data_IF_092962284184
#
_entry.id   IF_092962284184
#
_cell.length_a   1.000
_cell.length_b   1.000
_cell.length_c   1.000
_cell.angle_alpha   90.00
_cell.angle_beta   90.00
_cell.angle_gamma   90.00
#
_symmetry.space_group_name_H-M   'P 1'
#
loop_
_entity.id
_entity.type
_entity.pdbx_description
1 polymer ?
#
# COMPACT_ATOMS: atom_id res chain seq x y z
N UNK A 1 -5.63 1.21 17.43
CA UNK A 1 -5.45 1.96 15.95
C UNK A 1 -5.42 0.38 15.17
N UNK A 2 -6.43 0.35 13.88
CA UNK A 2 -6.31 -0.77 13.25
C UNK A 2 -5.72 -1.10 11.89
N UNK A 3 -4.68 -1.54 11.11
CA UNK A 3 -4.06 -1.09 9.86
C UNK A 3 -4.36 -2.48 9.62
N UNK A 4 -4.56 -3.01 7.97
CA UNK A 4 -5.24 -3.96 7.40
C UNK A 4 -4.45 -3.87 6.10
N UNK A 5 -3.05 -4.87 5.41
CA UNK A 5 -3.00 -4.52 4.11
C UNK A 5 -3.01 -6.11 3.36
N UNK A 6 -3.47 -5.80 2.34
CA UNK A 6 -4.02 -6.92 1.52
C UNK A 6 -3.57 -6.99 -0.09
N UNK A 7 -3.58 -7.67 -1.01
CA UNK A 7 -3.58 -7.97 -1.83
C UNK A 7 -4.73 -8.35 -2.59
N UNK A 8 -5.47 -9.01 -1.98
CA UNK A 8 -6.85 -9.70 -2.38
C UNK A 8 -8.30 -9.12 -2.14
N UNK A 9 -8.90 -9.04 -3.12
CA UNK A 9 -10.11 -8.15 -3.07
C UNK A 9 -11.29 -9.20 -2.67
N UNK A 10 -10.91 -10.08 -1.70
CA UNK A 10 -11.91 -10.94 -0.87
C UNK A 10 -12.22 -9.76 0.27
N UNK A 11 -11.24 -8.86 0.79
CA UNK A 11 -11.43 -8.07 1.52
C UNK A 11 -12.91 -7.12 2.00
N UNK A 12 -13.27 -7.55 0.47
CA UNK A 12 -14.82 -6.52 0.30
C UNK A 12 -15.85 -7.41 0.86
N UNK A 13 -16.05 -9.07 1.38
CA UNK A 13 -16.85 -9.72 1.71
C UNK A 13 -17.11 -9.45 3.09
N UNK A 14 -15.97 -8.76 3.76
CA UNK A 14 -15.90 -8.59 5.48
C UNK A 14 -16.13 -7.32 5.71
N UNK A 15 -16.85 -6.38 4.82
CA UNK A 15 -17.17 -5.16 4.34
C UNK A 15 -18.18 -4.71 6.38
N UNK A 16 -18.96 -5.61 6.42
CA UNK A 16 -19.71 -5.67 7.91
C UNK A 16 -19.09 -5.82 9.06
N UNK A 17 -18.42 -6.54 9.36
CA UNK A 17 -17.21 -6.73 9.91
C UNK A 17 -16.03 -5.37 9.83
N UNK A 18 -15.49 -4.88 9.13
CA UNK A 18 -14.83 -3.88 8.93
C UNK A 18 -15.35 -2.42 9.54
N UNK A 19 -16.78 -2.37 8.92
CA UNK A 19 -17.65 -1.60 9.50
C UNK A 19 -17.73 -0.92 10.76
N UNK A 20 -18.37 -2.17 11.65
CA UNK A 20 -18.20 -2.69 12.97
C UNK A 20 -17.13 -2.25 13.17
N UNK A 21 -15.72 -2.23 13.21
CA UNK A 21 -14.33 -2.64 13.58
C UNK A 21 -14.33 -1.27 13.43
N UNK A 22 -14.83 0.03 12.60
CA UNK A 22 -14.03 1.13 12.17
C UNK A 22 -14.81 2.08 13.17
N UNK A 23 -16.39 1.83 13.26
CA UNK A 23 -16.95 2.55 14.62
C UNK A 23 -16.11 2.46 15.76
N UNK A 24 -15.42 1.14 15.83
CA UNK A 24 -15.14 1.23 17.61
C UNK A 24 -13.32 1.94 17.70
N UNK A 25 -13.06 1.92 16.20
CA UNK A 25 -11.45 1.84 16.09
C UNK A 25 -11.15 2.76 14.91
N UNK A 26 -10.16 3.30 15.17
CA UNK A 26 -9.76 3.89 13.89
C UNK A 26 -8.87 2.80 12.79
N UNK A 27 -9.91 2.65 11.94
CA UNK A 27 -9.84 1.35 10.73
C UNK A 27 -8.84 2.51 9.44
N UNK A 28 -7.44 1.48 9.19
CA UNK A 28 -6.96 1.60 8.24
C UNK A 28 -6.95 0.58 6.96
N UNK A 29 -7.49 0.15 5.77
CA UNK A 29 -7.64 -0.87 5.01
C UNK A 29 -6.32 -0.04 3.94
N UNK A 30 -5.20 -1.12 3.32
CA UNK A 30 -4.34 -1.10 2.35
C UNK A 30 -4.47 -2.19 1.15
N UNK A 31 -4.45 -1.44 0.25
CA UNK A 31 -4.70 -2.43 -0.96
C UNK A 31 -3.07 -2.28 -1.70
N UNK A 32 -2.36 -2.95 -1.42
CA UNK A 32 -1.05 -3.37 -1.83
C UNK A 32 -1.44 -3.40 -3.19
N UNK A 33 -0.85 -2.74 -3.96
CA UNK A 33 -0.67 -2.56 -5.79
C UNK A 33 0.54 -1.91 -5.83
N UNK A 34 1.78 -2.84 -6.80
CA UNK A 34 2.46 -2.37 -7.29
C UNK A 34 2.64 -1.52 -8.54
N UNK A 35 1.82 -1.55 -9.04
CA UNK A 35 1.54 -0.81 -10.90
C UNK A 35 0.05 -1.08 -11.05
N UNK A 36 -0.19 -0.26 -11.99
CA UNK A 36 -1.26 -0.80 -13.00
C UNK A 36 -1.28 -1.43 -14.11
N UNK A 37 -0.35 -1.60 -14.53
CA UNK A 37 0.58 -2.48 -15.83
C UNK A 37 0.27 -4.00 -15.62
N UNK A 38 -0.64 -4.50 -16.21
CA UNK A 38 -0.80 -6.30 -15.77
C UNK A 38 0.14 -6.56 -16.15
N UNK A 39 1.04 -6.66 -17.43
CA UNK A 39 2.01 -7.60 -17.65
C UNK A 39 3.16 -7.48 -16.85
N UNK A 40 3.68 -6.84 -16.38
CA UNK A 40 4.39 -6.03 -15.02
C UNK A 40 3.75 -6.98 -13.75
N UNK A 41 2.52 -7.30 -13.15
CA UNK A 41 2.27 -7.97 -12.32
C UNK A 41 2.59 -9.20 -12.43
N UNK A 42 2.45 -9.90 -13.40
CA UNK A 42 2.14 -11.16 -14.21
C UNK A 42 3.50 -11.47 -13.78
N UNK A 43 4.94 -10.63 -14.19
CA UNK A 43 5.96 -11.01 -13.91
C UNK A 43 6.84 -10.73 -12.63
N UNK A 44 6.25 -9.95 -11.53
CA UNK A 44 6.51 -9.82 -10.36
C UNK A 44 5.55 -10.23 -8.74
N UNK A 45 4.80 -10.52 -9.33
CA UNK A 45 3.33 -11.16 -8.23
C UNK A 45 2.63 -12.05 -8.97
N UNK A 46 3.09 -13.05 -9.97
CA UNK A 46 2.30 -13.99 -10.82
C UNK A 46 0.98 -14.39 -10.08
N UNK A 47 1.03 -15.02 -9.03
CA UNK A 47 -0.19 -15.30 -8.13
C UNK A 47 -1.41 -14.28 -7.63
N UNK A 48 -1.10 -13.07 -7.79
CA UNK A 48 -1.96 -11.88 -7.06
C UNK A 48 -2.80 -11.66 -7.81
N UNK A 49 -3.65 -11.03 -7.55
CA UNK A 49 -5.21 -10.45 -8.20
C UNK A 49 -4.84 -9.52 -9.10
N UNK A 50 -5.32 -9.42 -10.17
CA UNK A 50 -5.00 -8.38 -10.96
C UNK A 50 -5.29 -6.64 -10.71
N UNK A 51 -4.31 -5.80 -11.19
CA UNK A 51 -4.79 -4.36 -10.63
C UNK A 51 -6.69 -3.72 -11.23
N UNK A 52 -7.13 -4.30 -11.61
CA UNK A 52 -8.45 -3.95 -11.59
C UNK A 52 -9.32 -4.32 -10.23
N UNK A 53 -8.84 -5.50 -10.41
CA UNK A 53 -10.13 -6.58 -9.26
C UNK A 53 -9.47 -6.08 -8.15
N UNK A 54 -8.55 -5.16 -7.71
CA UNK A 54 -7.75 -4.80 -6.22
C UNK A 54 -8.32 -3.19 -6.51
N UNK A 55 -8.32 -2.49 -7.64
CA UNK A 55 -8.94 -1.56 -7.76
C UNK A 55 -10.43 -1.26 -7.50
N UNK A 56 -10.62 -1.99 -7.67
CA UNK A 56 -12.32 -2.93 -7.97
C UNK A 56 -12.80 -2.54 -6.49
N UNK A 57 -12.10 -3.25 -5.57
CA UNK A 57 -12.55 -3.56 -3.97
C UNK A 57 -11.91 -2.34 -3.51
N UNK A 58 -11.29 -1.83 -3.58
CA UNK A 58 -11.19 -0.55 -3.03
C UNK A 58 -12.27 0.76 -3.40
N UNK A 59 -12.47 0.63 -4.53
CA UNK A 59 -13.82 1.37 -4.78
C UNK A 59 -14.80 1.37 -3.95
N UNK A 60 -14.90 -0.36 -3.56
CA UNK A 60 -16.44 -0.64 -2.86
C UNK A 60 -16.12 -0.44 -1.56
N UNK A 61 -14.58 -0.77 -0.71
CA UNK A 61 -14.43 -0.09 0.27
C UNK A 61 -14.67 1.59 0.77
N UNK A 62 -14.20 2.16 -0.48
CA UNK A 62 -14.08 3.94 -0.63
C UNK A 62 -15.88 3.95 -0.18
N UNK A 63 -16.56 3.81 -1.83
CA UNK A 63 -18.60 3.61 -1.20
C UNK A 63 -18.86 3.27 0.00
N UNK A 64 -18.44 1.71 0.60
CA UNK A 64 -18.67 1.53 1.80
C UNK A 64 -18.67 2.75 3.38
N UNK A 65 -17.56 3.72 2.68
CA UNK A 65 -17.20 4.86 3.98
C UNK A 65 -15.90 4.23 4.79
N UNK A 66 -15.64 2.88 4.30
CA UNK A 66 -14.18 3.00 4.53
C UNK A 66 -13.16 3.88 4.60
N UNK A 67 -12.07 4.00 5.31
CA UNK A 67 -10.68 4.77 5.19
C UNK A 67 -10.20 3.68 4.43
N UNK A 68 -10.13 3.29 2.92
CA UNK A 68 -9.01 2.72 2.25
C UNK A 68 -8.41 3.52 1.26
N UNK A 69 -7.03 2.97 0.84
CA UNK A 69 -5.95 3.48 0.21
C UNK A 69 -5.03 2.43 -0.46
N UNK A 70 -3.92 2.99 -1.47
CA UNK A 70 -3.04 2.00 -1.79
C UNK A 70 -1.86 2.04 -1.20
N UNK A 71 -1.14 1.04 -0.97
CA UNK A 71 0.34 0.84 -0.39
C UNK A 71 0.98 0.34 -1.46
N UNK A 72 2.14 1.66 -2.17
CA UNK A 72 2.76 1.17 -3.70
C UNK A 72 3.77 0.65 -2.42
N UNK A 73 4.36 -0.64 -1.87
CA UNK A 73 5.34 -1.38 -1.53
C UNK A 73 5.58 -2.69 -1.91
N UNK A 74 6.96 -3.09 -2.72
CA UNK A 74 7.98 -1.99 -2.51
C UNK A 74 7.61 -1.35 -4.28
N UNK A 75 8.47 0.08 -3.98
CA UNK A 75 9.03 0.53 -5.35
C UNK A 75 10.03 0.00 -5.62
N UNK A 76 10.17 -0.55 -6.86
CA UNK A 76 11.72 -1.29 -7.67
C UNK A 76 11.94 -0.12 -8.92
N UNK A 77 13.60 0.45 -7.76
CA UNK A 77 14.12 1.25 -8.55
C UNK A 77 14.29 0.67 -10.33
N UNK A 78 14.04 1.83 -11.38
CA UNK A 78 13.89 1.68 -12.32
C UNK A 78 12.71 0.81 -12.90
N UNK A 79 11.80 0.48 -12.58
CA UNK A 79 10.99 -0.71 -12.74
C UNK A 79 9.53 -0.04 -12.51
N UNK A 80 9.40 0.51 -11.46
CA UNK A 80 8.20 1.30 -10.89
C UNK A 80 8.23 2.01 -10.42
N UNK A 81 9.30 3.18 -10.10
CA UNK A 81 9.99 4.50 -9.44
C UNK A 81 9.82 5.61 -10.26
N UNK A 82 9.83 5.65 -11.72
CA UNK A 82 9.37 6.55 -12.89
C UNK A 82 8.03 7.57 -12.21
N UNK A 83 8.52 8.85 -12.82
CA UNK A 83 6.97 9.62 -12.89
C UNK A 83 5.60 9.31 -13.32
N UNK A 84 5.69 8.45 -14.46
CA UNK A 84 4.87 7.95 -14.90
C UNK A 84 3.93 7.23 -14.49
N UNK A 85 4.63 6.46 -14.17
CA UNK A 85 3.84 5.10 -13.26
C UNK A 85 3.47 5.21 -12.01
N UNK A 86 3.72 6.10 -11.08
CA UNK A 86 3.53 6.30 -9.72
C UNK A 86 2.35 7.52 -10.07
N UNK A 87 2.69 8.28 -10.87
CA UNK A 87 1.35 9.21 -11.31
C UNK A 87 0.26 8.80 -12.07
N UNK A 88 0.38 7.50 -12.87
CA UNK A 88 -0.76 6.60 -13.19
C UNK A 88 -1.62 5.56 -12.35
N UNK A 89 -0.78 5.45 -11.54
CA UNK A 89 -1.29 4.78 -10.40
C UNK A 89 -2.40 5.38 -9.08
N UNK A 90 -1.26 6.76 -8.91
CA UNK A 90 -1.91 7.55 -8.02
C UNK A 90 -3.24 7.81 -8.30
N UNK A 91 -3.12 8.61 -9.76
CA UNK A 91 -4.90 9.10 -10.62
C UNK A 91 -5.96 7.52 -10.78
N UNK A 92 -5.28 6.22 -11.01
CA UNK A 92 -6.32 5.31 -11.12
C UNK A 92 -7.01 4.76 -9.41
N UNK A 93 -6.11 5.01 -8.33
CA UNK A 93 -6.64 4.71 -6.88
C UNK A 93 -7.21 5.96 -6.62
N UNK A 94 -6.66 7.40 -7.29
CA UNK A 94 -8.06 8.38 -6.57
C UNK A 94 -9.22 8.50 -7.99
N UNK A 95 -9.45 7.93 -8.65
CA UNK A 95 -10.60 7.38 -9.36
C UNK A 95 -11.23 6.29 -8.86
N UNK A 96 -10.67 5.12 -8.44
CA UNK A 96 -11.10 4.25 -7.34
C UNK A 96 -11.76 4.70 -5.65
N UNK A 97 -11.81 5.82 -5.41
CA UNK A 97 -11.94 6.64 -4.41
C UNK A 97 -11.08 6.39 -3.38
N UNK A 98 -9.96 6.11 -3.42
CA UNK A 98 -8.64 6.42 -2.57
C UNK A 98 -8.91 7.17 -1.39
N UNK A 99 -8.13 7.39 -0.09
CA UNK A 99 -8.25 8.13 0.96
C UNK A 99 -6.77 8.87 0.88
N UNK A 100 -5.99 7.71 -0.07
CA UNK A 100 -4.08 8.00 0.46
C UNK A 100 -3.74 7.29 -0.19
N UNK A 101 -2.42 7.51 -0.84
CA UNK A 101 -1.69 6.39 -1.49
C UNK A 101 -0.02 6.62 -0.66
N UNK A 102 0.50 5.47 -0.30
CA UNK A 102 1.61 5.27 0.29
C UNK A 102 2.36 4.56 -0.16
N UNK A 103 3.96 4.80 -0.51
CA UNK A 103 5.15 4.26 -1.49
C UNK A 103 5.93 4.36 -0.45
N UNK A 104 6.87 3.01 -0.25
CA UNK A 104 8.20 3.04 0.16
C UNK A 104 9.41 2.10 -0.81
N UNK A 105 10.42 2.24 -0.82
CA UNK A 105 11.31 1.65 -1.36
C UNK A 105 10.92 0.25 -1.78
N UNK A 106 12.08 -0.57 -2.00
CA UNK A 106 12.39 -1.82 -2.23
C UNK A 106 13.45 -2.34 -1.05
N UNK A 107 12.86 -2.82 0.10
CA UNK A 107 14.74 -3.43 0.77
C UNK A 107 14.70 -5.00 0.51
N UNK A 108 16.13 -5.22 0.24
CA UNK A 108 16.25 -6.12 -0.39
C UNK A 108 17.26 -7.08 1.11
N UNK A 109 16.30 -7.09 2.12
CA UNK A 109 16.91 -8.05 3.11
C UNK A 109 17.24 -9.25 3.18
N UNK A 110 18.35 -9.98 3.97
CA UNK A 110 18.81 -11.24 3.64
C UNK A 110 18.30 -12.57 3.01
N UNK A 111 16.87 -12.55 3.56
CA UNK A 111 15.55 -13.18 3.35
C UNK A 111 15.06 -13.06 1.79
N UNK A 112 15.16 -12.19 2.01
CA UNK A 112 14.33 -11.83 0.42
C UNK A 112 15.60 -11.14 -0.71
N UNK A 113 16.85 -10.81 -1.07
CA UNK A 113 17.66 -10.90 -1.45
C UNK A 113 17.69 -12.04 -2.83
N UNK A 114 17.97 -13.73 -2.03
CA UNK A 114 17.98 -14.52 -3.16
C UNK A 114 17.10 -14.77 -3.39
N UNK A 115 15.89 -14.67 -3.11
CA UNK A 115 14.23 -14.68 -4.22
C UNK A 115 14.16 -13.79 -4.79
N UNK A 116 14.60 -12.56 -4.78
CA UNK A 116 14.39 -11.63 -5.68
C UNK A 116 15.52 -10.82 -6.67
N UNK A 117 16.60 -11.31 -6.61
CA UNK A 117 17.53 -10.92 -7.37
C UNK A 117 17.50 -11.88 -8.72
N UNK A 118 17.18 -13.19 -8.62
CA UNK A 118 16.86 -14.12 -10.12
C UNK A 118 15.25 -13.29 -10.47
N UNK A 119 14.49 -13.16 -10.36
CA UNK A 119 13.59 -12.52 -10.61
C UNK A 119 13.70 -11.31 -11.37
N UNK A 120 14.58 -10.29 -10.79
CA UNK A 120 15.07 -9.36 -11.55
C UNK A 120 16.01 -9.52 -12.59
N UNK A 121 17.27 -10.77 -12.65
CA UNK A 121 17.96 -11.33 -13.71
C UNK A 121 17.19 -11.67 -14.85
N UNK A 122 15.91 -12.45 -14.41
CA UNK A 122 14.94 -12.98 -15.43
C UNK A 122 14.35 -11.96 -15.86
N UNK A 123 13.84 -10.79 -15.63
CA UNK A 123 12.78 -9.98 -16.37
C UNK A 123 13.08 -8.55 -16.17
N UNK A 124 13.90 -8.54 -16.16
CA UNK A 124 15.48 -7.11 -16.17
C UNK A 124 15.96 -7.39 -15.71
N UNK A 125 16.88 -7.92 -16.67
CA UNK A 125 18.48 -8.04 -16.82
C UNK A 125 19.79 -6.93 -16.99
N UNK A 126 19.13 -5.54 -17.73
CA UNK A 126 19.71 -4.81 -17.61
C UNK A 126 19.85 -4.33 -16.14
N UNK A 127 18.81 -4.00 -15.50
CA UNK A 127 18.96 -3.84 -14.20
C UNK A 127 19.69 -4.50 -12.89
N UNK A 128 19.65 -5.81 -13.53
CA UNK A 128 20.49 -5.89 -12.16
C UNK A 128 22.12 -5.65 -11.95
N UNK A 129 23.03 -5.04 -12.15
CA UNK A 129 24.11 -4.55 -11.76
C UNK A 129 23.67 -3.33 -10.88
N UNK A 130 22.54 -2.78 -11.33
CA UNK A 130 22.34 -1.80 -10.00
C UNK A 130 21.93 -2.27 -8.95
N UNK A 131 20.78 -3.43 -8.80
CA UNK A 131 19.94 -4.26 -8.10
C UNK A 131 21.54 -4.61 -6.97
N UNK A 132 22.19 -4.96 -7.73
CA UNK A 132 23.44 -5.79 -6.94
C UNK A 132 24.28 -4.80 -6.09
N UNK A 133 24.04 -3.53 -6.06
CA UNK A 133 24.89 -2.33 -6.17
C UNK A 133 24.03 -1.41 -5.08
N UNK A 134 22.96 -1.43 -4.72
CA UNK A 134 22.23 0.15 -5.02
C UNK A 134 21.42 -0.37 -2.94
N UNK A 135 22.09 -1.31 -2.48
CA UNK A 135 21.27 -2.08 -1.39
C UNK A 135 22.49 -2.16 -0.69
N UNK A 136 22.36 -1.21 0.58
CA UNK A 136 23.31 -1.68 1.88
C UNK A 136 23.55 -2.77 2.46
N UNK A 137 24.27 -3.42 3.04
CA UNK A 137 24.45 -5.12 4.41
C UNK A 137 22.93 -4.82 4.71
N UNK A 138 22.38 -3.94 5.53
CA UNK A 138 20.83 -4.11 5.82
C UNK A 138 19.46 -4.48 4.99
N UNK A 139 20.28 -4.62 3.40
CA UNK A 139 19.28 -4.45 2.20
C UNK A 139 17.94 -2.96 2.15
N UNK A 140 18.98 -1.98 2.50
CA UNK A 140 18.46 -0.37 2.12
C UNK A 140 18.56 0.27 1.03
N UNK A 141 17.88 0.60 0.42
CA UNK A 141 18.25 1.56 -0.67
C UNK A 141 19.05 2.93 -0.33
N UNK A 142 20.32 3.33 -1.05
CA UNK A 142 20.96 4.61 -0.69
C UNK A 142 19.84 5.90 0.06
N UNK A 143 20.48 6.39 0.53
CA UNK A 143 20.16 7.75 1.25
C UNK A 143 19.62 8.30 0.61
N UNK A 144 20.57 8.65 -0.55
CA UNK A 144 20.02 9.90 -2.18
C UNK A 144 18.77 9.39 -2.85
N UNK A 145 18.66 8.05 -2.80
CA UNK A 145 18.03 7.12 -3.59
C UNK A 145 16.48 7.78 -2.95
N UNK A 146 16.56 6.89 -1.68
CA UNK A 146 15.10 7.25 -0.59
C UNK A 146 15.07 8.70 -0.67
N UNK A 147 15.65 9.45 -0.57
CA UNK A 147 15.48 10.92 -0.49
C UNK A 147 14.54 11.32 -1.57
N UNK A 148 15.23 11.43 -2.79
CA UNK A 148 14.84 11.23 -4.40
C UNK A 148 13.82 10.59 -4.25
N UNK A 149 13.37 9.36 -4.24
CA UNK A 149 12.31 8.64 -4.57
C UNK A 149 10.81 9.45 -3.43
N UNK A 150 11.10 9.99 -2.07
CA UNK A 150 10.33 10.47 -1.10
C UNK A 150 9.68 11.21 -1.83
N UNK A 151 10.65 12.91 -2.77
CA UNK A 151 10.43 14.26 -2.72
C UNK A 151 9.69 14.02 -4.02
N UNK A 152 9.91 12.77 -5.16
CA UNK A 152 8.98 12.66 -6.16
C UNK A 152 7.49 11.89 -5.86
N UNK A 153 7.37 11.09 -4.74
CA UNK A 153 6.33 10.70 -4.44
C UNK A 153 5.23 11.96 -3.57
N UNK A 154 6.08 12.47 -2.94
CA UNK A 154 5.23 13.48 -2.61
C UNK A 154 5.26 14.50 -3.27
N UNK A 155 5.13 15.38 -4.05
CA UNK A 155 4.96 16.17 -5.56
C UNK A 155 3.80 15.67 -6.15
N UNK A 156 3.80 14.07 -6.40
CA UNK A 156 3.02 13.64 -7.43
C UNK A 156 1.50 13.15 -6.34
N UNK A 157 1.61 12.97 -5.22
CA UNK A 157 0.89 13.12 -4.35
C UNK A 157 -0.42 14.30 -4.26
N UNK A 158 0.48 15.46 -4.13
CA UNK A 158 -0.12 17.08 -4.07
C UNK A 158 -0.94 16.70 -5.40
N UNK A 159 -0.16 16.57 -6.59
CA UNK A 159 -0.62 16.64 -7.57
C UNK A 159 -1.85 15.80 -7.94
N UNK A 160 -1.96 14.81 -7.28
CA UNK A 160 -3.28 13.87 -7.64
C UNK A 160 -4.11 14.38 -6.27
N UNK A 161 -3.86 14.74 -5.58
CA UNK A 161 -4.55 15.44 -4.14
C UNK A 161 -4.64 14.33 -3.10
N UNK A 162 -4.00 13.80 -3.19
CA UNK A 162 -3.60 12.77 -1.62
C UNK A 162 -2.64 13.53 -0.93
N UNK A 163 -2.55 13.26 0.57
CA UNK A 163 -2.26 13.76 1.74
C UNK A 163 -0.59 12.84 1.51
N UNK A 164 0.48 13.76 2.19
CA UNK A 164 1.63 12.92 2.37
C UNK A 164 1.22 12.02 3.41
N UNK A 165 2.40 11.18 3.42
CA UNK A 165 2.60 10.23 4.77
C UNK A 165 3.14 11.17 5.89
N UNK A 166 3.57 12.18 5.82
CA UNK A 166 3.84 12.66 7.07
C UNK A 166 2.19 13.89 7.29
N UNK A 167 1.96 14.05 6.44
CA UNK A 167 0.48 14.74 6.46
C UNK A 167 -0.65 13.59 7.06
N UNK A 168 -0.57 12.31 6.48
CA UNK A 168 -1.70 11.35 7.07
C UNK A 168 -1.30 10.78 8.54
N UNK A 169 -0.15 10.79 8.54
CA UNK A 169 0.24 11.01 9.90
C UNK A 169 -0.27 10.90 11.33
N UNK A 170 0.26 12.71 10.90
CA UNK A 170 0.06 13.77 11.64
C UNK A 170 -1.80 14.01 11.81
N UNK A 171 -2.03 13.70 10.69
CA UNK A 171 -4.22 13.65 11.09
C UNK A 171 -4.49 12.11 11.63
N UNK A 172 -3.69 11.39 11.59
CA UNK A 172 -3.51 9.81 12.43
C UNK A 172 -3.53 9.92 13.78
N UNK A 173 -2.85 10.74 14.51
CA UNK A 173 -2.65 10.94 15.85
C UNK A 173 -4.02 12.03 16.37
N UNK A 174 -4.65 12.68 15.64
CA UNK A 174 -6.17 13.19 16.31
C UNK A 174 -6.97 12.51 16.64
N UNK A 175 -7.09 11.06 17.10
CA UNK A 175 -8.13 9.90 16.49
C UNK A 175 -8.91 10.00 18.16
N UNK A 176 -9.67 11.02 18.78
CA UNK A 176 -10.47 10.52 19.89
C UNK A 176 -11.37 9.47 19.95
N UNK A 177 -10.83 8.45 20.52
CA UNK A 177 -11.99 7.53 21.33
C UNK A 177 -13.42 7.87 21.64
N UNK A 178 -14.70 7.22 20.84
CA UNK A 178 -16.04 7.25 20.97
C UNK A 178 -15.90 6.56 22.40
N UNK A 179 -16.54 7.61 23.36
CA UNK A 179 -16.69 7.25 24.72
C UNK A 179 -17.39 5.98 24.61
N UNK A 180 -16.95 4.37 25.66
CA UNK A 180 -18.22 3.33 25.86
C UNK A 180 -19.05 4.26 26.20
N UNK A 181 -20.06 3.35 25.91
CA UNK A 181 -21.78 3.65 26.19
C UNK A 181 -21.97 2.17 27.22
N UNK A 182 -22.20 2.21 28.30
CA UNK A 182 -22.43 0.92 29.33
C UNK A 182 -23.00 -0.31 28.57
N UNK A 183 -23.21 -0.40 27.57
CA UNK A 183 -24.17 -1.36 26.42
C UNK A 183 -23.15 -1.87 25.84
N UNK A 184 -22.23 -1.91 25.51
CA UNK A 184 -21.05 -1.67 24.77
C UNK A 184 -19.73 -3.38 25.80
N UNK A 185 -20.13 -3.33 26.75
CA UNK A 185 -19.66 -4.13 27.54
C UNK A 185 -20.30 -5.81 27.73
N UNK A 186 -21.43 -5.95 27.28
CA UNK A 186 -22.39 -6.84 27.87
C UNK A 186 -22.43 -8.58 26.25
N UNK A 187 -21.58 -8.18 25.51
CA UNK A 187 -21.21 -9.33 24.50
C UNK A 187 -20.31 -10.05 24.52
N UNK A 188 -19.39 -10.12 25.02
CA UNK A 188 -18.09 -10.71 24.78
C UNK A 188 -17.83 -11.91 25.95
N UNK A 189 -19.18 -12.48 26.98
CA UNK A 189 -18.70 -13.46 27.80
C UNK A 189 -19.19 -14.95 26.78
N UNK A 190 -18.34 -15.49 26.36
CA UNK A 190 -18.98 -16.98 25.93
C UNK A 190 -19.33 -18.29 26.81
N UNK A 191 -20.16 -18.88 26.82
CA UNK A 191 -20.65 -19.94 27.83
C UNK A 191 -19.63 -21.01 27.58
N UNK A 192 -19.36 -21.45 28.79
CA UNK A 192 -18.37 -22.69 28.95
C UNK A 192 -19.31 -23.91 28.56
#
# INVERSE_FOLDING_TARGET
>A
NVSLVTKSPLVVRDLDVLSRLAERSRLTVYLSLITIEVPLIRKLEARSPMPPMRLRALEKLAVGGLRAGVMLAPVLPGVTDGVAQLGALMRAAGDAGASFVHASPLRLYPAVRPVFLPVVARHFPALLPRYERAFDARGCVTAAYAAALERRVARLQREAGFPTWAEDEAAAGRYRRRPETPDDLGQWVLPL
#
